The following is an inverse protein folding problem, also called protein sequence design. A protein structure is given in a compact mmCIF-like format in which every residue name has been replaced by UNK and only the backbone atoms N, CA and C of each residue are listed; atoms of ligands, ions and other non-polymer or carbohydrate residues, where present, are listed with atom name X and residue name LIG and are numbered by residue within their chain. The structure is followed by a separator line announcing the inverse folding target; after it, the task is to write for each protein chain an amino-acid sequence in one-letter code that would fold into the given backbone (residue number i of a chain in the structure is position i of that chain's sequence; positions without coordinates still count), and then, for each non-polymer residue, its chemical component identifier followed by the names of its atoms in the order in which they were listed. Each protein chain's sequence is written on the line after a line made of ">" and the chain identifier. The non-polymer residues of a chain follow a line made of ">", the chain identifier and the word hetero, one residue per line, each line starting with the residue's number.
data_IF_112341121561
#
_entry.id   IF_112341121561
#
_cell.length_a   1.000
_cell.length_b   1.000
_cell.length_c   1.000
_cell.angle_alpha   90.00
_cell.angle_beta   90.00
_cell.angle_gamma   90.00
#
_symmetry.space_group_name_H-M   'P 1'
#
loop_
_entity.id
_entity.type
_entity.pdbx_description
1 polymer ?
#
# COMPACT_ATOMS: atom_id res chain seq x y z
N UNK A 1 15.61 13.48 -19.34
CA UNK A 1 16.31 13.85 -18.39
C UNK A 1 15.85 13.74 -17.32
N UNK A 2 16.47 12.55 -15.97
CA UNK A 2 16.18 12.52 -14.82
C UNK A 2 15.73 13.84 -14.32
N UNK A 3 14.32 13.44 -13.73
CA UNK A 3 14.15 14.54 -12.96
C UNK A 3 15.27 15.30 -11.86
N UNK A 4 15.61 15.99 -11.45
CA UNK A 4 16.64 16.59 -9.89
C UNK A 4 16.25 16.03 -9.00
N UNK A 5 14.76 15.66 -8.90
CA UNK A 5 14.24 15.28 -7.82
C UNK A 5 13.01 14.31 -7.82
N UNK A 6 13.07 13.22 -7.48
CA UNK A 6 12.14 11.56 -6.94
C UNK A 6 11.20 12.27 -6.05
N UNK A 7 9.64 12.40 -6.61
CA UNK A 7 8.44 12.61 -5.54
C UNK A 7 7.75 11.31 -5.54
N UNK A 8 7.69 10.46 -3.91
CA UNK A 8 7.79 9.71 -3.62
C UNK A 8 6.71 9.44 -2.28
N UNK A 9 5.23 8.77 -2.97
CA UNK A 9 4.40 9.25 -1.98
C UNK A 9 4.40 7.69 -1.30
N UNK A 10 4.26 7.27 -0.13
CA UNK A 10 3.90 5.96 0.43
C UNK A 10 3.14 6.28 1.92
N UNK A 11 2.79 4.99 2.29
CA UNK A 11 2.43 4.80 3.72
C UNK A 11 3.20 4.82 5.09
N UNK A 12 2.59 5.46 5.98
CA UNK A 12 3.25 6.07 7.37
C UNK A 12 3.83 4.70 7.78
N UNK A 13 4.99 4.90 8.49
CA UNK A 13 6.48 4.18 8.66
C UNK A 13 6.54 3.03 7.72
N UNK A 14 6.38 3.21 6.74
CA UNK A 14 6.60 1.93 5.42
C UNK A 14 8.27 1.95 5.14
N UNK A 15 9.03 3.38 5.55
CA UNK A 15 10.58 3.11 5.64
C UNK A 15 11.00 3.11 6.77
N UNK A 16 12.82 2.93 6.99
CA UNK A 16 13.37 3.34 8.12
C UNK A 16 13.36 4.82 8.77
N UNK A 17 13.51 5.39 10.34
CA UNK A 17 13.44 6.52 10.51
C UNK A 17 14.88 6.09 11.44
N UNK A 18 15.37 7.26 11.46
CA UNK A 18 16.12 7.05 12.65
C UNK A 18 16.07 7.51 13.89
N UNK A 19 16.46 6.90 14.64
CA UNK A 19 15.98 6.96 16.63
C UNK A 19 15.93 7.94 17.37
N UNK A 20 16.35 9.62 16.02
CA UNK A 20 15.71 10.55 16.71
C UNK A 20 14.44 11.27 15.67
N UNK A 21 13.88 10.11 14.58
CA UNK A 21 13.00 10.38 13.62
C UNK A 21 13.45 11.57 12.96
N UNK A 22 14.50 12.24 12.54
CA UNK A 22 15.07 13.50 11.80
C UNK A 22 15.28 12.87 10.31
N UNK A 23 15.76 11.90 10.29
CA UNK A 23 15.85 11.21 8.69
C UNK A 23 15.63 9.39 8.60
N UNK A 24 15.75 9.59 7.08
CA UNK A 24 15.08 8.55 6.54
C UNK A 24 16.31 7.86 6.38
N UNK A 25 17.01 6.97 6.55
CA UNK A 25 18.47 6.53 6.47
C UNK A 25 18.71 5.76 4.88
N UNK A 26 17.75 4.66 4.41
CA UNK A 26 17.31 4.37 3.42
C UNK A 26 17.31 5.39 2.47
N UNK A 27 16.38 6.79 2.16
CA UNK A 27 16.66 7.70 1.73
C UNK A 27 18.14 8.43 1.24
N UNK A 28 18.27 8.48 2.47
CA UNK A 28 19.96 9.59 2.38
C UNK A 28 20.79 8.44 1.63
N UNK A 29 20.78 7.49 2.16
CA UNK A 29 21.99 6.69 1.00
C UNK A 29 21.44 6.25 0.23
N UNK A 30 20.41 6.29 -0.56
CA UNK A 30 19.82 6.11 -2.13
C UNK A 30 20.29 7.52 -2.51
N UNK A 31 20.16 8.37 -2.33
CA UNK A 31 20.33 9.99 -2.36
C UNK A 31 22.09 10.48 -2.25
N UNK A 32 22.86 10.17 -1.77
CA UNK A 32 24.40 8.99 -2.00
C UNK A 32 25.17 8.57 -2.90
N UNK A 33 24.42 7.68 -3.03
CA UNK A 33 24.53 6.47 -4.10
C UNK A 33 24.25 7.38 -5.33
N UNK A 34 23.12 7.95 -5.49
CA UNK A 34 22.44 8.26 -6.98
C UNK A 34 22.75 9.88 -7.54
N UNK A 35 23.03 10.70 -6.28
CA UNK A 35 22.88 12.22 -6.81
C UNK A 35 21.49 12.47 -6.88
N UNK A 36 20.29 11.91 -6.67
CA UNK A 36 19.41 12.31 -6.83
C UNK A 36 18.46 12.93 -5.49
N UNK A 37 18.50 13.83 -5.63
CA UNK A 37 17.32 14.19 -4.37
C UNK A 37 15.93 13.75 -4.55
N UNK A 38 15.45 13.41 -3.41
CA UNK A 38 14.45 12.30 -2.78
C UNK A 38 13.26 12.90 -2.21
N UNK A 39 11.73 13.42 -2.15
CA UNK A 39 10.88 14.28 -1.81
C UNK A 39 10.41 12.87 -1.59
N UNK A 40 10.41 12.51 -0.35
CA UNK A 40 9.73 11.36 0.24
C UNK A 40 8.59 11.45 1.45
N UNK A 41 7.18 11.38 1.24
CA UNK A 41 6.15 11.72 1.81
C UNK A 41 5.82 10.50 2.30
N UNK A 42 4.87 10.48 3.57
CA UNK A 42 3.69 9.93 3.76
C UNK A 42 2.34 9.90 3.63
N UNK A 43 2.22 10.20 2.45
CA UNK A 43 0.85 10.39 1.54
C UNK A 43 -0.29 9.65 1.81
N UNK A 44 0.05 8.31 1.79
CA UNK A 44 -1.00 7.74 1.71
C UNK A 44 -1.51 7.00 2.94
N UNK A 45 -3.06 7.42 3.70
CA UNK A 45 -3.44 7.18 4.59
C UNK A 45 -4.36 5.88 4.19
N UNK A 46 -5.70 5.86 3.29
CA UNK A 46 -6.10 4.95 2.30
C UNK A 46 -5.51 4.70 1.16
N UNK A 47 -6.23 4.29 0.52
CA UNK A 47 -6.13 3.70 -1.25
C UNK A 47 -7.00 5.23 -1.79
N UNK A 48 -8.32 5.08 -1.31
CA UNK A 48 -9.11 5.46 -1.87
C UNK A 48 -8.97 6.89 -1.67
N UNK A 49 -8.89 7.73 -0.53
CA UNK A 49 -8.35 9.22 -0.52
C UNK A 49 -7.25 9.30 -1.42
N UNK A 50 -5.89 8.79 -1.28
CA UNK A 50 -5.41 8.95 -2.40
C UNK A 50 -5.48 9.07 -3.58
N UNK A 51 -6.41 8.10 -4.35
CA UNK A 51 -6.49 7.93 -5.98
C UNK A 51 -7.41 9.26 -5.71
N UNK A 52 -8.63 9.68 -4.81
CA UNK A 52 -8.95 10.92 -5.06
C UNK A 52 -8.37 12.12 -5.13
N UNK A 53 -7.28 12.39 -4.93
CA UNK A 53 -6.08 13.40 -5.03
C UNK A 53 -5.14 13.17 -6.69
N UNK A 54 -5.03 12.38 -6.75
CA UNK A 54 -4.16 11.75 -8.01
C UNK A 54 -4.94 11.55 -9.09
N UNK A 55 -6.24 11.73 -9.07
CA UNK A 55 -7.58 10.93 -9.96
C UNK A 55 -7.39 12.12 -11.18
N UNK A 56 -7.79 13.07 -11.01
CA UNK A 56 -8.00 14.29 -11.73
C UNK A 56 -6.81 14.31 -12.81
N UNK A 57 -5.80 14.70 -12.11
CA UNK A 57 -4.31 15.04 -13.11
C UNK A 57 -4.48 14.08 -14.40
N UNK A 58 -4.45 12.89 -13.77
CA UNK A 58 -3.81 11.75 -14.47
C UNK A 58 -5.13 11.50 -15.32
N UNK A 59 -6.79 11.47 -15.20
CA UNK A 59 -7.61 11.34 -16.16
C UNK A 59 -7.58 12.56 -17.40
N UNK A 60 -6.60 13.90 -16.91
CA UNK A 60 -6.40 14.84 -18.17
C UNK A 60 -5.22 14.54 -18.59
N UNK A 61 -4.61 13.55 -18.60
CA UNK A 61 -3.06 13.06 -19.40
C UNK A 61 -1.96 14.34 -18.22
N UNK A 62 -2.18 14.66 -17.15
CA UNK A 62 -1.27 15.49 -16.82
C UNK A 62 -0.39 14.72 -15.69
N UNK A 63 0.24 15.30 -15.36
CA UNK A 63 1.06 15.07 -14.25
C UNK A 63 0.76 14.90 -12.79
N UNK A 64 0.22 13.62 -12.14
CA UNK A 64 0.35 13.79 -10.90
C UNK A 64 0.96 14.24 -9.60
N UNK A 65 2.28 14.74 -9.83
CA UNK A 65 3.15 15.49 -8.80
C UNK A 65 4.08 14.17 -8.29
N UNK A 66 3.35 12.94 -8.31
CA UNK A 66 4.18 11.85 -8.17
C UNK A 66 5.38 11.27 -8.91
N UNK A 67 6.45 10.33 -8.89
CA UNK A 67 7.08 9.68 -9.78
C UNK A 67 7.32 8.10 -9.27
N UNK A 68 6.89 7.82 -7.98
CA UNK A 68 6.25 7.02 -7.34
C UNK A 68 5.59 6.31 -6.52
N UNK A 69 4.25 5.69 -6.76
CA UNK A 69 3.48 5.68 -5.36
C UNK A 69 3.16 4.27 -4.92
N UNK A 70 2.77 4.04 -3.59
CA UNK A 70 3.27 3.06 -2.93
C UNK A 70 1.44 2.79 -2.56
N UNK A 71 0.78 1.55 -3.19
CA UNK A 71 -0.54 1.48 -2.81
C UNK A 71 -0.89 0.04 -3.25
N UNK A 72 -2.00 -1.12 -2.04
CA UNK A 72 -2.14 -2.05 -1.92
C UNK A 72 -2.63 -2.61 -3.80
N UNK A 73 -2.39 -3.91 -3.56
CA UNK A 73 -2.42 -4.73 -5.10
C UNK A 73 -3.74 -4.02 -5.68
N UNK A 74 -4.84 -4.09 -5.05
CA UNK A 74 -6.47 -3.97 -6.20
C UNK A 74 -6.08 -2.42 -6.90
N UNK A 75 -5.98 -1.56 -6.03
CA UNK A 75 -5.69 0.12 -6.37
C UNK A 75 -4.49 0.14 -7.36
N UNK A 76 -3.90 -0.92 -7.32
CA UNK A 76 -2.43 -0.87 -8.05
C UNK A 76 -2.98 -1.40 -9.38
N UNK A 77 -3.87 -2.47 -9.17
CA UNK A 77 -4.58 -2.96 -10.29
C UNK A 77 -5.83 -2.34 -10.89
N UNK A 78 -6.04 -1.06 -10.34
CA UNK A 78 -7.26 -0.35 -10.33
C UNK A 78 -6.21 0.88 -12.07
N UNK A 79 -5.33 1.41 -11.02
CA UNK A 79 -4.14 2.51 -11.87
C UNK A 79 -3.77 1.29 -13.19
N UNK A 80 -3.41 0.45 -12.87
CA UNK A 80 -3.07 -0.48 -14.13
C UNK A 80 -4.01 -0.31 -15.19
N UNK A 81 -5.30 -0.63 -14.40
CA UNK A 81 -6.52 -0.83 -15.96
C UNK A 81 -6.67 0.60 -16.52
N UNK A 82 -6.49 1.84 -15.79
CA UNK A 82 -6.44 3.31 -16.35
C UNK A 82 -5.50 3.65 -17.19
N UNK A 83 -4.12 2.52 -17.17
CA UNK A 83 -3.09 2.77 -18.21
C UNK A 83 -2.54 4.31 -17.41
N UNK A 84 -2.67 4.41 -15.92
CA UNK A 84 -1.51 5.55 -15.68
C UNK A 84 -0.25 5.13 -14.84
N UNK A 85 0.29 3.73 -15.50
CA UNK A 85 1.37 3.30 -14.52
C UNK A 85 2.28 3.16 -16.04
N UNK A 86 3.39 3.66 -15.83
CA UNK A 86 4.22 4.01 -17.27
C UNK A 86 5.31 2.61 -16.43
N UNK A 87 6.10 1.62 -17.56
CA UNK A 87 6.60 0.46 -17.39
C UNK A 87 7.99 0.75 -16.86
N UNK A 88 8.52 -0.23 -15.77
CA UNK A 88 9.70 -0.37 -15.01
C UNK A 88 10.57 -0.81 -16.14
N UNK A 89 11.61 -0.16 -15.81
CA UNK A 89 13.18 -0.33 -16.80
C UNK A 89 13.97 -1.56 -16.04
N UNK A 90 13.77 -2.79 -16.32
CA UNK A 90 14.32 -3.87 -15.36
C UNK A 90 15.69 -4.09 -15.60
N UNK A 91 16.08 -3.47 -16.64
CA UNK A 91 17.69 -3.49 -16.72
C UNK A 91 17.94 -2.71 -16.18
N UNK A 92 17.90 -1.60 -15.45
CA UNK A 92 18.17 -0.59 -14.34
C UNK A 92 18.01 -0.99 -13.08
N UNK A 93 16.88 -2.33 -12.96
CA UNK A 93 17.22 -2.96 -11.59
C UNK A 93 17.36 -4.29 -11.41
N UNK A 94 18.87 -4.88 -12.03
CA UNK A 94 19.57 -6.24 -11.99
C UNK A 94 19.05 -6.86 -10.33
N UNK A 95 19.24 -6.43 -9.42
CA UNK A 95 19.24 -6.99 -8.06
C UNK A 95 17.89 -7.15 -7.61
N UNK A 96 16.57 -6.47 -8.06
CA UNK A 96 15.29 -6.13 -7.97
C UNK A 96 14.60 -7.78 -8.80
N UNK A 97 15.14 -7.66 -9.61
CA UNK A 97 14.95 -9.50 -10.50
C UNK A 97 15.59 -10.63 -9.88
N UNK A 98 16.43 -10.43 -9.23
CA UNK A 98 17.88 -11.71 -8.65
C UNK A 98 17.25 -11.93 -7.33
N UNK A 99 16.26 -11.00 -6.44
CA UNK A 99 16.02 -10.86 -4.66
C UNK A 99 14.87 -10.90 -4.97
N UNK A 100 13.53 -10.97 -5.96
CA UNK A 100 12.42 -10.83 -6.16
C UNK A 100 11.89 -12.42 -5.34
N UNK A 101 10.87 -12.28 -4.28
CA UNK A 101 10.42 -13.88 -4.44
C UNK A 101 9.93 -14.35 -4.80
N UNK A 102 9.27 -15.35 -5.18
CA UNK A 102 8.81 -16.72 -5.85
C UNK A 102 6.79 -15.95 -5.71
N UNK A 103 6.65 -15.82 -4.40
CA UNK A 103 5.20 -15.46 -3.84
C UNK A 103 4.92 -14.02 -4.80
N UNK A 104 5.65 -13.12 -5.14
CA UNK A 104 5.32 -12.30 -5.91
C UNK A 104 5.79 -12.47 -7.34
N UNK A 105 6.03 -13.41 -7.99
CA UNK A 105 6.41 -13.77 -9.44
C UNK A 105 4.68 -14.59 -9.77
N UNK A 106 4.47 -14.15 -10.85
CA UNK A 106 3.24 -14.37 -11.66
C UNK A 106 1.80 -13.92 -11.28
N UNK A 107 1.45 -13.07 -10.37
CA UNK A 107 0.37 -12.36 -10.02
C UNK A 107 -0.62 -11.87 -11.18
N UNK A 108 -1.63 -12.70 -10.90
CA UNK A 108 -2.48 -11.75 -12.04
C UNK A 108 -2.66 -10.25 -12.04
N UNK A 109 -2.56 -9.59 -11.17
CA UNK A 109 -2.28 -7.68 -11.54
C UNK A 109 -1.37 -7.81 -12.08
N UNK A 110 -0.01 -8.18 -12.41
CA UNK A 110 0.65 -8.10 -13.44
C UNK A 110 1.79 -8.90 -13.65
N UNK A 111 1.33 -9.98 -14.37
CA UNK A 111 2.29 -11.42 -14.87
C UNK A 111 3.60 -11.41 -14.57
N UNK A 112 4.13 -10.65 -14.93
CA UNK A 112 5.60 -10.19 -16.00
C UNK A 112 6.30 -9.11 -14.71
N UNK A 113 5.52 -8.74 -14.10
CA UNK A 113 6.28 -7.70 -13.02
C UNK A 113 6.80 -6.73 -14.05
N UNK A 114 6.21 -6.16 -14.57
CA UNK A 114 6.31 -4.83 -15.69
C UNK A 114 5.91 -3.48 -15.31
N UNK A 115 5.26 -3.53 -14.43
CA UNK A 115 4.56 -2.08 -13.66
C UNK A 115 4.75 -2.15 -12.27
N UNK A 116 4.73 -2.77 -11.56
CA UNK A 116 4.68 -2.78 -9.78
C UNK A 116 6.23 -3.83 -9.48
N UNK A 117 6.73 -2.92 -8.47
CA UNK A 117 7.74 -3.88 -7.30
C UNK A 117 7.56 -3.88 -6.32
N UNK A 118 7.00 -5.09 -6.00
CA UNK A 118 5.96 -4.85 -4.70
C UNK A 118 7.06 -4.75 -3.49
N UNK A 119 6.58 -3.89 -2.64
CA UNK A 119 7.50 -3.17 -1.40
C UNK A 119 7.42 -4.48 -0.18
N UNK A 120 6.21 -4.52 0.36
CA UNK A 120 5.74 -5.60 1.44
C UNK A 120 4.42 -6.43 1.14
N UNK A 121 4.53 -7.89 1.67
CA UNK A 121 3.40 -8.16 2.11
C UNK A 121 2.70 -8.13 3.48
N UNK A 122 1.63 -7.54 3.64
CA UNK A 122 0.42 -6.99 5.08
C UNK A 122 -0.26 -8.46 5.37
N UNK A 123 -0.62 -8.72 6.27
CA UNK A 123 -1.71 -9.30 7.18
C UNK A 123 -1.88 -8.42 8.16
N UNK A 124 -3.76 -7.84 7.81
CA UNK A 124 -4.73 -7.66 8.70
C UNK A 124 -5.00 -8.63 9.86
N UNK A 125 -5.19 -7.93 10.94
CA UNK A 125 -5.18 -8.78 12.10
C UNK A 125 -5.62 -8.09 13.05
N UNK A 126 -6.49 -8.56 14.32
CA UNK A 126 -7.26 -7.85 15.56
C UNK A 126 -6.03 -7.65 16.33
N UNK A 127 -6.41 -6.68 16.68
CA UNK A 127 -5.35 -6.01 18.14
C UNK A 127 -6.25 -5.92 19.46
N UNK A 128 -6.04 -6.89 20.55
CA UNK A 128 -7.01 -6.64 21.82
C UNK A 128 -6.09 -6.32 22.80
N UNK A 129 -6.89 -5.17 24.29
CA UNK A 129 -6.40 -5.47 25.39
C UNK A 129 -6.81 -7.12 25.88
N UNK A 130 -6.04 -7.49 26.36
CA UNK A 130 -5.83 -9.32 26.94
C UNK A 130 -6.78 -8.75 28.16
N UNK A 131 -6.65 -8.20 29.38
CA UNK A 131 -6.79 -7.77 30.20
C UNK A 131 -8.44 -7.39 30.28
N UNK A 132 -8.75 -6.69 29.12
CA UNK A 132 -10.21 -6.17 29.00
C UNK A 132 -11.22 -6.61 27.99
N UNK A 133 -10.22 -7.42 27.13
CA UNK A 133 -10.99 -7.95 26.00
C UNK A 133 -10.82 -9.45 25.72
N UNK A 134 -10.47 -10.18 26.59
CA UNK A 134 -9.71 -11.77 26.09
C UNK A 134 -11.10 -12.40 26.07
N UNK A 135 -12.07 -11.88 25.60
CA UNK A 135 -13.12 -12.66 25.72
C UNK A 135 -13.08 -12.93 23.82
N UNK A 136 -12.78 -11.95 23.12
CA UNK A 136 -12.73 -11.59 21.87
C UNK A 136 -11.31 -12.79 21.27
N UNK A 137 -11.96 -13.72 20.14
CA UNK A 137 -11.47 -14.27 19.67
C UNK A 137 -11.10 -14.32 18.02
N UNK A 138 -12.51 -13.67 17.54
CA UNK A 138 -12.81 -13.22 16.05
C UNK A 138 -13.25 -11.99 16.12
N UNK A 139 -13.02 -11.78 14.40
CA UNK A 139 -13.36 -10.51 14.12
C UNK A 139 -15.68 -10.07 14.38
N UNK A 140 -16.10 -11.75 14.77
CA UNK A 140 -17.47 -11.46 14.88
C UNK A 140 -17.73 -10.96 16.52
N UNK A 141 -16.59 -11.07 17.21
CA UNK A 141 -16.51 -10.62 18.59
C UNK A 141 -16.41 -9.37 18.77
N UNK A 142 -16.25 -8.41 18.08
CA UNK A 142 -15.86 -7.13 17.54
C UNK A 142 -17.25 -6.60 18.06
N UNK A 143 -18.53 -6.85 17.71
CA UNK A 143 -19.71 -6.38 17.86
C UNK A 143 -20.12 -6.60 19.01
N UNK A 144 -19.70 -7.21 19.77
CA UNK A 144 -19.76 -7.68 21.50
C UNK A 144 -20.12 -6.52 22.27
N UNK A 145 -21.99 -5.85 22.67
CA UNK A 145 -22.59 -4.90 23.24
C UNK A 145 -21.27 -4.24 24.36
N UNK A 146 -20.33 -5.14 24.96
CA UNK A 146 -19.65 -4.78 26.34
C UNK A 146 -18.42 -4.41 25.19
N UNK A 147 -18.08 -3.76 24.20
CA UNK A 147 -17.57 -3.14 23.16
C UNK A 147 -17.76 -1.59 22.85
N UNK A 148 -19.06 -1.48 23.13
CA UNK A 148 -19.73 -0.32 22.41
C UNK A 148 -18.72 1.10 23.02
N UNK A 149 -17.85 1.59 21.61
CA UNK A 149 -17.92 2.74 21.57
C UNK A 149 -16.08 2.79 22.10
N UNK A 150 -15.45 1.26 21.95
CA UNK A 150 -14.06 0.78 22.31
C UNK A 150 -13.44 -0.16 21.18
N UNK A 151 -14.01 0.05 19.44
CA UNK A 151 -13.75 -0.94 18.54
C UNK A 151 -13.57 0.56 17.63
N UNK A 152 -12.05 0.07 17.24
CA UNK A 152 -11.71 1.00 16.27
C UNK A 152 -11.42 -0.02 14.70
N UNK A 153 -11.51 0.54 13.71
CA UNK A 153 -11.93 -0.05 12.38
C UNK A 153 -10.62 0.33 11.60
N UNK A 154 -9.81 0.24 10.89
CA UNK A 154 -9.15 0.73 9.44
C UNK A 154 -9.77 1.45 8.45
N UNK A 155 -9.69 2.71 8.09
CA UNK A 155 -10.69 3.46 7.17
C UNK A 155 -10.39 2.61 5.67
N UNK A 156 -9.10 1.78 5.82
CA UNK A 156 -8.97 1.06 4.43
C UNK A 156 -10.16 0.01 4.37
N UNK A 157 -11.26 0.26 3.28
CA UNK A 157 -12.76 -0.75 3.27
C UNK A 157 -12.25 -1.85 2.76
N UNK A 158 -11.36 -2.15 1.77
CA UNK A 158 -11.66 -3.57 1.29
C UNK A 158 -10.89 -3.86 2.55
N UNK A 159 -10.01 -3.94 3.17
CA UNK A 159 -9.71 -4.57 4.49
C UNK A 159 -10.46 -4.90 5.63
N UNK A 160 -11.54 -3.91 6.24
CA UNK A 160 -12.62 -3.55 7.11
C UNK A 160 -13.79 -4.62 6.83
N UNK A 161 -14.04 -4.56 5.63
CA UNK A 161 -15.25 -4.91 4.71
C UNK A 161 -15.23 -6.71 4.24
N UNK A 162 -13.81 -6.91 3.80
CA UNK A 162 -13.19 -8.14 3.47
C UNK A 162 -13.64 -9.17 5.50
N UNK A 163 -12.39 -8.51 5.77
CA UNK A 163 -13.04 -8.71 7.05
C UNK A 163 -14.27 -9.25 7.63
N UNK A 164 -15.20 -8.52 7.91
CA UNK A 164 -16.70 -7.88 7.77
C UNK A 164 -17.37 -9.65 7.21
N UNK A 165 -17.32 -9.76 6.17
CA UNK A 165 -17.54 -10.77 5.13
C UNK A 165 -17.05 -11.85 5.44
N UNK A 166 -15.71 -12.20 5.50
CA UNK A 166 -15.17 -13.75 6.65
C UNK A 166 -16.09 -13.87 7.69
N UNK A 167 -16.43 -12.59 8.77
CA UNK A 167 -16.78 -13.21 9.59
C UNK A 167 -18.54 -13.42 9.74
N UNK A 168 -19.48 -13.36 8.74
CA UNK A 168 -20.66 -13.84 8.15
C UNK A 168 -20.50 -15.12 7.28
N UNK A 169 -19.15 -15.26 7.07
CA UNK A 169 -19.01 -16.58 6.22
C UNK A 169 -19.44 -16.43 5.00
N UNK A 170 -18.94 -15.57 4.40
CA UNK A 170 -19.01 -14.81 3.03
C UNK A 170 -17.42 -14.98 2.63
N UNK A 171 -17.38 -15.24 1.08
CA UNK A 171 -15.78 -15.21 0.58
C UNK A 171 -15.18 -13.86 -0.25
N UNK A 172 -14.63 -13.11 0.44
CA UNK A 172 -14.33 -11.22 0.09
C UNK A 172 -14.04 -11.08 -1.30
N UNK A 173 -13.35 -13.01 -1.85
CA UNK A 173 -13.35 -12.88 -3.63
C UNK A 173 -14.47 -13.06 -4.49
N UNK A 174 -15.54 -13.62 -3.81
CA UNK A 174 -15.95 -14.14 -4.81
C UNK A 174 -17.64 -12.51 -4.44
N UNK A 175 -16.93 -11.75 -4.20
CA UNK A 175 -18.55 -10.06 -4.08
C UNK A 175 -18.45 -10.31 -5.11
N UNK A 176 -20.08 -9.94 -5.48
CA UNK A 176 -20.51 -9.73 -6.83
C UNK A 176 -20.65 -8.17 -7.15
N UNK A 177 -19.87 -7.28 -7.92
CA UNK A 177 -19.93 -5.97 -8.54
C UNK A 177 -21.26 -5.68 -9.10
N UNK A 178 -22.13 -6.39 -9.18
CA UNK A 178 -23.28 -5.32 -10.16
C UNK A 178 -24.55 -4.05 -8.96
#
# INVERSE_FOLDING_TARGET
>A
SVSPTLNVANWTLYIDLSSDSSTRPTVVDFEKRYGTSVNYQEAVNDNDSFFGTIKAPLQAGQDSGWDIVTLTDWMAARILRLGWAEKIDKGNMPDFAANLLDVYRGRSIDPNVEYLAPWAGIVAGIAIDKTKAAFVKGFKDLFDPRLKGRVSLLTEMRDTMGLALLANGDDPAKVDRT
#
